data_IF_151647825201
#
_entry.id   IF_151647825201
#
_cell.length_a   1.000
_cell.length_b   1.000
_cell.length_c   1.000
_cell.angle_alpha   90.00
_cell.angle_beta   90.00
_cell.angle_gamma   90.00
#
_symmetry.space_group_name_H-M   'P 1'
#
loop_
_entity.id
_entity.type
_entity.pdbx_description
1 polymer ?
#
# COMPACT_ATOMS: atom_id res chain seq x y z
N UNK A 1 -16.90 -7.29 23.68
CA UNK A 1 -15.93 -7.11 23.10
C UNK A 1 -16.67 -6.17 22.10
N UNK A 2 -16.78 -4.97 21.46
CA UNK A 2 -17.82 -4.38 20.35
C UNK A 2 -17.32 -4.34 19.59
N UNK A 3 -18.03 -4.37 18.73
CA UNK A 3 -17.99 -4.67 16.65
C UNK A 3 -17.57 -3.70 16.25
N UNK A 4 -16.68 -3.39 15.41
CA UNK A 4 -16.28 -2.59 14.90
C UNK A 4 -17.09 -1.98 13.61
N UNK A 5 -17.08 -0.61 13.27
CA UNK A 5 -18.36 -0.43 12.91
C UNK A 5 -17.88 -0.29 10.96
N UNK A 6 -18.58 -0.89 10.40
CA UNK A 6 -19.24 -0.99 9.16
C UNK A 6 -19.74 -0.22 8.40
N UNK A 7 -18.67 -0.08 6.82
CA UNK A 7 -19.59 1.11 5.83
C UNK A 7 -19.29 0.41 4.53
N UNK A 8 -20.49 0.70 3.59
CA UNK A 8 -20.36 -0.34 2.39
C UNK A 8 -20.36 1.23 1.77
N UNK A 9 -19.02 1.41 1.52
CA UNK A 9 -18.98 2.54 0.39
C UNK A 9 -18.88 2.32 -1.34
N UNK A 10 -19.02 1.18 -1.71
CA UNK A 10 -19.31 0.86 -2.90
C UNK A 10 -19.94 -0.43 -3.56
N UNK A 11 -20.68 -0.45 -4.37
CA UNK A 11 -21.40 -1.41 -4.31
C UNK A 11 -20.64 -3.28 -5.23
N UNK A 12 -21.29 -4.39 -4.53
CA UNK A 12 -20.50 -5.12 -5.70
C UNK A 12 -19.92 -4.89 -7.26
N UNK A 13 -20.72 -4.84 -8.21
CA UNK A 13 -20.78 -4.46 -9.48
C UNK A 13 -19.32 -3.19 -9.48
N UNK A 14 -19.49 -2.35 -8.67
CA UNK A 14 -18.44 -1.34 -8.80
C UNK A 14 -16.94 -1.46 -8.31
N UNK A 15 -17.06 -2.89 -7.13
CA UNK A 15 -15.69 -2.96 -6.87
C UNK A 15 -15.56 -4.20 -7.75
N UNK A 16 -16.24 -5.21 -8.37
CA UNK A 16 -16.10 -6.34 -9.14
C UNK A 16 -15.49 -5.61 -10.86
N UNK A 17 -15.46 -4.27 -10.66
CA UNK A 17 -14.77 -3.50 -12.30
C UNK A 17 -13.46 -3.96 -12.45
N UNK A 18 -12.66 -4.11 -10.89
CA UNK A 18 -11.48 -4.05 -10.85
C UNK A 18 -10.91 -5.41 -11.24
N UNK A 19 -9.44 -4.99 -12.57
CA UNK A 19 -9.01 -5.99 -12.83
C UNK A 19 -8.41 -7.29 -12.35
N UNK A 20 -8.55 -7.34 -11.21
CA UNK A 20 -7.67 -8.50 -10.09
C UNK A 20 -8.92 -8.91 -9.06
N UNK A 21 -10.19 -8.22 -9.06
CA UNK A 21 -11.12 -8.60 -8.38
C UNK A 21 -11.04 -9.73 -7.77
N UNK A 22 -11.32 -11.17 -8.40
CA UNK A 22 -11.04 -12.08 -7.98
C UNK A 22 -10.11 -12.65 -7.95
N UNK A 23 -8.61 -12.17 -7.98
CA UNK A 23 -7.47 -12.71 -7.31
C UNK A 23 -7.58 -12.42 -5.90
N UNK A 24 -7.94 -11.19 -5.27
CA UNK A 24 -7.95 -10.68 -4.41
C UNK A 24 -8.93 -10.77 -3.46
N UNK A 25 -10.22 -11.47 -4.17
CA UNK A 25 -11.27 -11.78 -2.99
C UNK A 25 -11.13 -14.00 -3.53
N UNK A 26 -10.37 -14.39 -4.07
CA UNK A 26 -10.17 -15.52 -3.64
C UNK A 26 -9.34 -16.53 -2.25
N UNK A 27 -10.02 -16.43 -1.29
CA UNK A 27 -9.89 -17.37 -0.32
C UNK A 27 -8.93 -18.35 -0.17
N UNK A 28 -8.70 -19.17 -0.88
CA UNK A 28 -7.73 -20.19 -1.35
C UNK A 28 -6.56 -20.07 -1.61
N UNK A 29 -6.15 -18.95 -1.92
CA UNK A 29 -5.22 -18.01 -2.45
C UNK A 29 -4.11 -16.79 -0.79
N UNK A 30 -5.63 -16.77 -0.39
CA UNK A 30 -5.57 -15.69 0.73
C UNK A 30 -4.43 -16.62 1.69
N UNK A 31 -5.18 -18.28 1.85
CA UNK A 31 -5.02 -18.83 2.99
C UNK A 31 -3.44 -19.09 2.99
N UNK A 32 -2.80 -18.52 1.75
CA UNK A 32 -1.60 -19.44 1.41
C UNK A 32 -0.34 -18.16 1.83
N UNK A 33 -1.22 -16.65 2.41
CA UNK A 33 -0.22 -15.73 2.37
C UNK A 33 0.03 -15.68 3.93
N UNK A 34 1.27 -14.81 4.40
CA UNK A 34 1.92 -14.84 5.64
C UNK A 34 0.51 -13.83 6.79
N UNK A 35 -0.12 -13.11 6.46
CA UNK A 35 -1.26 -12.43 7.35
C UNK A 35 -2.44 -13.41 7.42
N UNK A 36 -2.78 -13.99 6.56
CA UNK A 36 -3.71 -15.40 7.25
C UNK A 36 -4.10 -15.44 8.25
N UNK A 37 -4.11 -14.82 9.45
CA UNK A 37 -4.01 -14.99 10.09
C UNK A 37 -4.79 -16.10 11.48
N UNK A 38 -5.85 -16.32 10.71
CA UNK A 38 -7.30 -16.89 10.95
C UNK A 38 -6.88 -18.34 11.07
N UNK A 39 -5.97 -19.08 10.85
CA UNK A 39 -5.82 -20.26 10.27
C UNK A 39 -4.09 -20.54 10.68
N UNK A 40 -3.04 -19.69 10.75
CA UNK A 40 -1.70 -19.86 10.77
C UNK A 40 -1.98 -19.36 12.29
N UNK A 41 -2.32 -18.38 12.62
CA UNK A 41 -1.94 -17.72 13.60
C UNK A 41 -1.34 -15.98 13.59
N UNK A 42 -0.63 -15.43 14.28
CA UNK A 42 0.03 -14.00 13.85
C UNK A 42 1.49 -14.00 13.57
N UNK A 43 1.90 -15.13 14.06
CA UNK A 43 3.52 -15.03 14.02
C UNK A 43 3.93 -14.66 12.20
N UNK A 44 3.01 -15.57 11.60
CA UNK A 44 2.97 -15.41 10.00
C UNK A 44 3.53 -13.81 9.88
N UNK A 45 2.33 -13.12 10.30
CA UNK A 45 2.12 -11.58 10.09
C UNK A 45 3.52 -10.76 10.94
N UNK A 46 3.65 -10.88 11.77
CA UNK A 46 4.75 -10.51 12.24
C UNK A 46 6.39 -11.03 11.55
N UNK A 47 6.33 -11.78 11.28
CA UNK A 47 7.65 -12.14 10.55
C UNK A 47 7.65 -11.63 9.28
N UNK A 48 6.50 -11.49 8.63
CA UNK A 48 6.57 -11.00 7.13
C UNK A 48 6.70 -9.62 7.56
N UNK A 49 6.28 -8.79 8.37
CA UNK A 49 6.38 -7.23 8.85
C UNK A 49 8.19 -7.22 9.15
N UNK A 50 8.44 -8.03 9.70
CA UNK A 50 9.88 -8.27 10.32
C UNK A 50 10.74 -8.10 8.85
N UNK A 51 10.84 -9.39 8.35
CA UNK A 51 11.62 -9.39 6.99
C UNK A 51 11.67 -8.38 6.14
N UNK A 52 10.32 -7.64 5.92
CA UNK A 52 10.45 -6.87 4.83
C UNK A 52 10.64 -4.98 5.71
N UNK A 53 10.92 -5.21 6.97
CA UNK A 53 11.28 -3.92 7.13
C UNK A 53 9.95 -2.69 7.25
N UNK A 54 8.38 -3.08 6.52
CA UNK A 54 8.12 -2.34 6.49
C UNK A 54 7.26 -1.35 7.32
N UNK A 55 7.38 -1.87 8.92
CA UNK A 55 7.31 -1.35 10.32
C UNK A 55 8.01 0.02 10.18
N UNK A 56 9.26 -0.34 10.10
CA UNK A 56 10.67 0.24 10.22
C UNK A 56 10.19 1.48 9.39
N UNK A 57 10.02 1.28 8.12
CA UNK A 57 9.76 1.73 7.10
C UNK A 57 8.77 3.30 7.00
N UNK A 58 7.58 3.05 7.71
CA UNK A 58 6.37 3.63 8.51
C UNK A 58 6.80 4.38 9.20
N UNK A 59 7.41 4.25 10.34
CA UNK A 59 8.53 4.65 11.12
C UNK A 59 9.14 5.63 10.69
N UNK A 60 9.89 5.63 9.86
CA UNK A 60 10.50 7.01 9.13
C UNK A 60 10.04 7.55 8.37
N UNK A 61 8.53 7.14 8.24
CA UNK A 61 8.08 8.24 7.30
C UNK A 61 6.75 9.51 8.65
N UNK A 62 6.72 8.79 9.18
CA UNK A 62 6.58 9.49 10.15
C UNK A 62 7.33 10.64 11.26
N UNK A 63 8.39 10.12 11.43
CA UNK A 63 9.04 10.83 11.75
C UNK A 63 10.09 11.98 10.87
N UNK A 64 9.53 11.51 9.13
CA UNK A 64 9.82 12.74 8.20
C UNK A 64 8.63 13.59 7.92
N UNK A 65 7.55 12.58 8.16
CA UNK A 65 6.37 14.05 8.26
C UNK A 65 6.35 15.17 9.11
N UNK A 66 6.64 14.42 10.76
CA UNK A 66 6.90 15.55 11.81
C UNK A 66 7.54 16.10 11.60
N UNK A 67 9.24 16.30 10.00
CA UNK A 67 10.35 17.02 10.70
C UNK A 67 9.93 17.90 9.63
N UNK A 68 8.42 17.91 8.93
CA UNK A 68 8.32 18.91 7.35
C UNK A 68 7.15 19.25 7.82
N UNK A 69 7.10 19.44 9.61
CA UNK A 69 5.96 20.37 10.55
C UNK A 69 4.15 19.52 9.85
N UNK A 70 4.29 18.47 9.79
CA UNK A 70 2.55 17.32 8.69
C UNK A 70 2.92 16.36 10.04
N UNK A 71 3.11 16.46 11.38
CA UNK A 71 2.84 15.45 12.44
C UNK A 71 1.69 14.84 12.41
N UNK A 72 1.46 13.36 12.14
CA UNK A 72 0.38 12.46 12.02
C UNK A 72 -0.55 12.66 13.35
N UNK A 73 -2.10 13.05 13.06
CA UNK A 73 -2.80 13.00 14.33
C UNK A 73 -4.39 13.11 13.81
N UNK A 74 -5.38 13.29 14.51
CA UNK A 74 -6.51 13.06 14.10
C UNK A 74 -7.21 12.23 13.48
N UNK A 75 -7.79 12.07 11.93
CA UNK A 75 -8.72 12.03 11.59
C UNK A 75 -7.78 10.97 10.13
N UNK A 76 -7.54 10.13 10.16
CA UNK A 76 -7.20 9.33 8.94
C UNK A 76 -7.79 8.08 7.99
N UNK A 77 -7.29 7.66 6.64
CA UNK A 77 -7.85 6.91 6.15
C UNK A 77 -6.81 5.91 6.05
N UNK A 78 -7.01 4.38 5.93
CA UNK A 78 -5.69 3.59 5.04
C UNK A 78 -6.26 2.57 4.30
N UNK A 79 -5.85 3.66 2.69
CA UNK A 79 -6.44 3.07 1.41
C UNK A 79 -5.42 1.61 1.47
N UNK A 80 -6.59 1.31 0.81
CA UNK A 80 -6.31 -0.81 0.19
C UNK A 80 -5.64 -1.11 1.71
N UNK A 81 -6.16 -1.24 2.77
CA UNK A 81 -5.44 -1.35 4.29
C UNK A 81 -5.47 -3.25 4.02
N UNK A 82 -6.07 -3.84 3.52
CA UNK A 82 -5.59 -5.05 3.38
C UNK A 82 -6.45 -5.49 4.63
N UNK A 83 -5.38 -6.51 5.59
CA UNK A 83 -5.80 -6.66 6.80
C UNK A 83 -5.26 -5.66 7.90
N UNK A 84 -5.13 -4.52 7.82
CA UNK A 84 -5.09 -3.69 8.83
C UNK A 84 -3.93 -3.35 9.76
N UNK A 85 -2.87 -3.87 8.95
CA UNK A 85 -1.90 -4.15 9.96
C UNK A 85 -1.00 -2.33 10.15
N UNK A 86 -1.29 -1.69 9.08
CA UNK A 86 -0.78 -0.33 9.10
C UNK A 86 -1.73 0.50 10.14
N UNK A 87 -2.80 0.73 10.15
CA UNK A 87 -3.77 0.91 11.04
C UNK A 87 -3.40 0.63 12.59
N UNK A 88 -3.72 -0.77 12.53
CA UNK A 88 -3.16 -1.10 14.11
C UNK A 88 -1.66 -0.84 14.90
N UNK A 89 -1.04 -0.48 13.98
CA UNK A 89 0.19 -0.19 14.50
C UNK A 89 -0.15 1.68 14.49
N UNK A 90 -0.53 2.20 14.12
CA UNK A 90 -0.59 3.56 13.94
C UNK A 90 -1.27 3.71 15.15
N UNK A 91 -2.69 3.66 15.40
CA UNK A 91 -3.81 3.30 16.76
C UNK A 91 -2.80 3.00 18.05
N UNK A 92 -1.56 2.22 17.93
CA UNK A 92 -1.23 1.63 18.93
C UNK A 92 -0.08 2.52 19.40
N UNK A 93 0.59 3.69 18.33
CA UNK A 93 1.83 4.09 19.02
C UNK A 93 1.26 6.01 18.89
N UNK A 94 0.29 6.28 18.42
CA UNK A 94 -0.42 7.92 18.20
C UNK A 94 -1.43 7.95 18.85
N UNK A 95 -1.36 8.08 20.04
CA UNK A 95 -2.16 8.55 20.90
C UNK A 95 -3.33 9.24 20.43
N UNK A 96 -2.76 10.47 19.44
CA UNK A 96 -3.21 12.11 18.99
C UNK A 96 -4.67 11.52 17.91
N UNK A 97 -3.88 9.94 17.55
CA UNK A 97 -5.45 9.49 16.56
C UNK A 97 -6.77 9.04 16.74
N UNK A 98 -7.91 10.00 16.60
CA UNK A 98 -8.80 9.99 16.76
C UNK A 98 -9.95 8.81 16.12
N UNK A 99 -9.50 8.75 14.54
CA UNK A 99 -10.11 7.56 13.90
C UNK A 99 -8.84 7.53 12.77
N UNK A 100 -9.54 5.99 12.42
CA UNK A 100 -8.75 5.75 10.54
C UNK A 100 -9.94 4.96 10.20
N UNK A 101 -10.13 5.26 8.83
CA UNK A 101 -11.23 4.45 7.91
C UNK A 101 -10.72 3.81 7.15
N UNK A 102 -10.91 2.19 7.57
CA UNK A 102 -9.89 1.17 6.89
C UNK A 102 -10.34 0.77 5.33
N UNK A 103 -9.89 1.60 4.48
CA UNK A 103 -10.83 1.18 3.03
C UNK A 103 -10.04 -0.04 2.24
N UNK A 104 -11.06 -0.96 1.94
CA UNK A 104 -10.34 -2.26 1.39
C UNK A 104 -11.88 -2.81 0.35
N UNK A 105 -11.47 -3.30 -0.87
CA UNK A 105 -12.38 -3.97 -1.57
C UNK A 105 -12.65 -5.49 -1.57
N UNK A 106 -11.52 -5.96 -0.70
CA UNK A 106 -11.86 -7.92 -0.41
C UNK A 106 -12.35 -7.70 0.78
N UNK A 107 -13.58 -8.06 0.70
CA UNK A 107 -14.83 -8.49 1.89
C UNK A 107 -14.02 -9.14 3.16
N UNK A 108 -13.63 -10.45 2.63
CA UNK A 108 -12.78 -11.56 3.52
C UNK A 108 -11.28 -10.79 4.09
N UNK A 109 -10.49 -10.07 3.96
CA UNK A 109 -9.51 -9.11 4.04
C UNK A 109 -10.22 -8.36 5.08
N UNK A 110 -10.81 -7.75 5.17
CA UNK A 110 -11.75 -6.42 5.86
C UNK A 110 -12.60 -6.98 6.83
N UNK A 111 -13.53 -7.38 6.76
CA UNK A 111 -14.17 -8.06 7.59
C UNK A 111 -13.94 -9.33 8.70
N UNK A 112 -13.11 -10.45 7.99
CA UNK A 112 -12.65 -11.44 8.66
C UNK A 112 -11.32 -11.32 9.15
N UNK A 113 -10.22 -11.47 8.23
CA UNK A 113 -9.28 -10.81 8.89
C UNK A 113 -8.64 -9.71 10.05
N UNK A 114 -8.92 -8.94 9.10
CA UNK A 114 -8.81 -7.33 9.91
C UNK A 114 -9.57 -7.17 11.30
N UNK A 115 -10.25 -7.36 11.82
CA UNK A 115 -10.82 -7.35 12.85
C UNK A 115 -9.93 -8.63 14.06
N UNK A 116 -9.56 -9.76 13.68
CA UNK A 116 -9.02 -10.77 14.62
C UNK A 116 -7.12 -9.61 14.70
N UNK A 117 -6.83 -8.97 13.88
CA UNK A 117 -5.89 -8.77 13.60
C UNK A 117 -6.13 -7.66 14.80
N UNK A 118 -6.83 -5.95 14.50
CA UNK A 118 -7.48 -4.99 15.02
C UNK A 118 -7.10 -5.93 16.31
N UNK A 119 -8.12 -6.82 16.87
CA UNK A 119 -8.17 -6.77 18.60
C UNK A 119 -6.63 -7.74 18.79
N UNK A 120 -6.02 -8.69 18.11
CA UNK A 120 -4.97 -8.91 18.77
C UNK A 120 -3.89 -7.89 18.99
N UNK A 121 -4.12 -6.47 18.17
CA UNK A 121 -2.93 -5.43 18.74
C UNK A 121 -3.77 -4.48 19.89
N UNK A 122 -5.03 -4.68 20.25
CA UNK A 122 -5.60 -4.21 20.72
C UNK A 122 -6.38 -2.89 20.66
N UNK A 123 -6.76 -2.83 19.36
CA UNK A 123 -7.41 -1.14 18.79
C UNK A 123 -8.34 -1.43 19.27
N UNK A 124 -8.97 -0.61 19.82
CA UNK A 124 -10.33 0.38 20.30
C UNK A 124 -11.56 0.12 19.15
N UNK A 125 -12.33 -0.02 19.38
CA UNK A 125 -13.54 -0.29 17.98
C UNK A 125 -14.09 0.65 17.89
N UNK A 126 -13.72 1.51 18.31
CA UNK A 126 -14.84 3.34 17.61
C UNK A 126 -13.56 4.07 17.19
N UNK A 127 -12.37 3.48 17.24
CA UNK A 127 -11.61 4.24 16.82
C UNK A 127 -11.33 3.97 15.17
N UNK A 128 -11.95 2.78 14.10
CA UNK A 128 -11.79 2.23 13.49
C UNK A 128 -12.60 1.91 12.69
N UNK A 129 -13.39 2.64 11.41
CA UNK A 129 -14.80 2.10 10.62
C UNK A 129 -13.85 1.44 9.36
N UNK A 130 -14.17 0.14 9.47
CA UNK A 130 -14.30 -0.77 7.78
C UNK A 130 -15.23 -0.56 6.79
N UNK A 131 -14.47 -0.29 5.92
CA UNK A 131 -15.41 0.87 4.23
C UNK A 131 -14.81 -0.22 3.46
N UNK A 132 -15.91 -0.77 3.28
CA UNK A 132 -16.04 -1.61 2.00
C UNK A 132 -16.19 -0.92 0.94
N UNK A 133 -15.04 -0.61 -0.19
CA UNK A 133 -15.01 0.07 -1.21
C UNK A 133 -13.84 -0.14 -2.29
N UNK A 134 -13.78 0.99 -3.03
CA UNK A 134 -13.04 1.01 -3.67
C UNK A 134 -11.83 2.36 -3.26
N UNK A 135 -11.07 2.54 -3.28
CA UNK A 135 -9.85 3.91 -2.92
C UNK A 135 -9.96 4.83 -4.10
N UNK A 136 -10.73 4.62 -5.05
CA UNK A 136 -10.54 5.90 -6.12
C UNK A 136 -12.12 6.98 -5.68
N UNK A 137 -13.37 6.07 -4.69
CA UNK A 137 -14.04 6.76 -4.60
C UNK A 137 -14.64 6.95 -3.12
N UNK A 138 -14.19 7.46 -1.91
CA UNK A 138 -14.13 7.89 -0.83
C UNK A 138 -15.58 8.42 -0.33
N UNK A 139 -16.20 8.13 0.56
CA UNK A 139 -17.07 8.41 0.67
C UNK A 139 -16.80 9.62 2.16
N UNK A 140 -16.05 10.34 1.92
CA UNK A 140 -15.36 11.21 3.00
C UNK A 140 -15.34 12.48 2.39
N UNK A 141 -16.15 13.47 3.28
CA UNK A 141 -15.49 15.14 2.71
C UNK A 141 -14.86 15.10 2.24
N UNK A 142 -14.25 16.67 1.37
CA UNK A 142 -13.19 17.23 0.90
C UNK A 142 -12.40 17.69 2.36
N UNK A 143 -11.38 18.17 1.96
CA UNK A 143 -10.71 18.40 3.26
C UNK A 143 -10.87 17.94 4.90
N UNK A 144 -11.53 16.70 4.54
CA UNK A 144 -11.66 15.99 5.70
C UNK A 144 -10.73 15.14 6.70
N UNK A 145 -9.97 14.54 6.27
CA UNK A 145 -8.68 14.12 6.80
C UNK A 145 -7.48 14.33 6.98
N UNK A 146 -6.59 14.24 8.12
CA UNK A 146 -5.47 14.46 8.51
C UNK A 146 -4.32 14.20 7.87
N UNK A 147 -4.51 12.65 7.63
CA UNK A 147 -3.41 12.29 7.04
C UNK A 147 -4.59 10.73 6.30
N UNK A 148 -3.36 10.03 5.35
CA UNK A 148 -3.75 8.67 4.22
C UNK A 148 -2.56 7.94 4.21
N UNK A 149 -2.90 7.16 4.49
CA UNK A 149 -1.77 5.84 4.19
C UNK A 149 -1.97 5.14 3.14
N UNK A 150 -1.01 4.40 2.64
CA UNK A 150 -0.72 3.70 1.24
C UNK A 150 0.06 2.57 1.22
N UNK A 151 -0.47 2.03 2.25
CA UNK A 151 0.96 0.30 3.06
C UNK A 151 0.57 -0.57 1.85
N UNK A 152 1.78 -0.92 0.90
CA UNK A 152 2.01 -2.08 -0.40
C UNK A 152 0.28 -1.62 -1.01
N UNK A 153 -0.14 -0.82 -1.47
CA UNK A 153 -0.95 -0.53 -1.64
C UNK A 153 -1.32 0.69 -3.17
N UNK A 154 -0.33 1.55 -2.83
CA UNK A 154 -0.11 2.50 -4.59
C UNK A 154 0.45 1.56 -5.65
N UNK A 155 1.03 0.92 -5.62
CA UNK A 155 1.58 0.09 -6.81
C UNK A 155 0.09 -0.81 -7.65
N UNK A 156 -1.13 -1.31 -6.75
CA UNK A 156 -1.97 -1.66 -7.29
C UNK A 156 -3.18 -0.56 -7.95
N UNK A 157 -2.48 0.71 -7.88
CA UNK A 157 -3.37 1.60 -8.87
C UNK A 157 -3.67 1.84 -10.53
N UNK A 158 -4.72 1.25 -11.01
CA UNK A 158 -4.94 0.88 -12.27
C UNK A 158 -4.91 2.78 -12.53
N UNK A 159 -5.53 3.22 -11.89
CA UNK A 159 -5.54 5.00 -12.20
C UNK A 159 -4.59 5.82 -11.19
N UNK A 160 -3.68 5.60 -11.35
CA UNK A 160 -3.12 6.22 -9.94
C UNK A 160 -3.17 7.86 -9.91
N UNK A 161 -3.32 8.44 -11.29
CA UNK A 161 -3.85 9.97 -10.90
C UNK A 161 -5.38 10.22 -10.97
N UNK A 162 -5.81 9.24 -11.06
CA UNK A 162 -7.68 9.51 -10.37
C UNK A 162 -7.59 8.71 -8.66
N UNK A 163 -6.70 8.06 -8.08
CA UNK A 163 -6.47 7.85 -6.60
C UNK A 163 -6.26 9.26 -6.05
N UNK A 164 -5.09 9.65 -6.92
CA UNK A 164 -4.35 11.00 -6.00
C UNK A 164 -5.06 11.83 -6.36
N UNK A 165 -6.06 12.43 -6.97
CA UNK A 165 -7.01 12.88 -6.95
C UNK A 165 -8.17 12.85 -6.42
N UNK A 166 -8.43 11.88 -5.93
CA UNK A 166 -9.26 11.31 -4.79
C UNK A 166 -8.82 11.59 -3.39
N UNK A 167 -7.30 11.34 -2.61
CA UNK A 167 -6.91 11.51 -1.99
C UNK A 167 -6.59 13.26 -1.40
N UNK A 168 -6.57 14.18 -2.52
CA UNK A 168 -6.06 15.17 -2.75
C UNK A 168 -7.18 16.19 -2.28
N UNK A 169 -8.37 15.53 -2.85
CA UNK A 169 -10.03 15.81 -2.32
C UNK A 169 -9.57 15.82 -1.24
N UNK A 170 -9.73 14.82 -0.29
CA UNK A 170 -10.53 14.57 1.10
C UNK A 170 -9.14 14.99 1.81
N UNK A 171 -7.98 15.11 1.70
CA UNK A 171 -6.96 15.42 2.39
C UNK A 171 -6.98 16.91 2.77
N UNK A 172 -6.88 17.25 4.18
CA UNK A 172 -6.85 18.68 4.51
C UNK A 172 -5.54 19.08 4.10
N UNK A 173 -5.37 20.95 3.78
CA UNK A 173 -4.11 21.16 3.26
C UNK A 173 -2.97 21.09 4.05
N UNK A 174 -3.27 21.10 5.38
CA UNK A 174 -2.07 20.49 6.67
C UNK A 174 -2.08 18.93 6.56
N UNK A 175 -2.34 18.13 5.68
CA UNK A 175 -2.48 17.02 5.93
C UNK A 175 -1.19 16.20 5.37
N UNK A 176 -0.81 15.13 5.40
CA UNK A 176 -0.08 14.55 4.89
C UNK A 176 -0.38 13.05 4.38
N UNK A 177 0.17 12.40 3.39
CA UNK A 177 0.46 10.92 2.74
C UNK A 177 1.27 10.39 2.69
N UNK A 178 1.13 8.84 3.45
CA UNK A 178 2.66 8.18 4.06
C UNK A 178 2.49 7.18 2.78
N UNK A 179 3.16 6.63 2.31
CA UNK A 179 3.34 6.10 1.22
C UNK A 179 4.25 4.57 1.49
N UNK A 180 4.00 3.53 1.79
CA UNK A 180 4.92 2.30 2.71
C UNK A 180 4.68 0.83 1.32
N UNK A 181 6.23 0.42 1.29
CA UNK A 181 5.97 -0.99 0.79
C UNK A 181 5.78 -0.44 -1.14
N UNK A 182 6.38 0.22 -1.41
CA UNK A 182 6.47 0.58 -3.47
C UNK A 182 7.64 -0.40 -3.63
N UNK A 183 7.51 -0.68 -4.74
CA UNK A 183 8.54 -1.63 -5.47
C UNK A 183 9.55 -0.29 -5.88
N UNK A 184 10.97 -0.90 -5.50
CA UNK A 184 12.24 -0.38 -5.66
C UNK A 184 13.13 -0.07 -7.02
N UNK A 185 12.68 0.55 -7.86
CA UNK A 185 13.06 0.49 -9.09
C UNK A 185 13.70 1.70 -9.76
N UNK A 186 14.67 1.90 -9.48
CA UNK A 186 15.53 3.44 -9.55
C UNK A 186 15.67 3.67 -11.07
N UNK A 187 15.71 2.88 -12.14
CA UNK A 187 15.65 3.27 -13.48
C UNK A 187 15.88 1.74 -14.14
N UNK A 188 15.58 1.98 -15.49
CA UNK A 188 15.59 1.13 -16.35
C UNK A 188 16.13 0.10 -16.50
N UNK A 189 17.53 0.25 -16.30
CA UNK A 189 19.14 -0.31 -16.45
C UNK A 189 18.64 -1.48 -15.15
N UNK A 190 18.20 -0.86 -13.92
CA UNK A 190 18.27 -1.79 -12.98
C UNK A 190 16.93 -3.28 -13.33
N UNK A 191 15.77 -2.46 -14.86
CA UNK A 191 14.74 -3.37 -14.71
C UNK A 191 15.35 -4.28 -15.76
N UNK A 192 16.12 -4.08 -16.57
CA UNK A 192 16.71 -4.79 -17.61
C UNK A 192 17.50 -5.78 -17.10
N UNK A 193 18.55 -5.41 -15.96
CA UNK A 193 19.46 -6.30 -15.49
C UNK A 193 18.87 -7.46 -14.47
N UNK A 194 17.42 -7.03 -14.02
CA UNK A 194 16.39 -8.06 -13.09
C UNK A 194 15.86 -9.13 -13.95
N UNK A 195 15.64 -8.64 -15.17
CA UNK A 195 14.94 -9.69 -16.24
C UNK A 195 15.84 -10.45 -17.08
N UNK A 196 17.25 -9.76 -17.14
CA UNK A 196 18.58 -11.13 -17.62
C UNK A 196 19.18 -11.42 -16.74
N UNK A 197 18.85 -11.56 -15.63
CA UNK A 197 19.20 -12.34 -14.67
C UNK A 197 18.20 -13.61 -13.86
N UNK A 198 17.32 -13.19 -14.31
CA UNK A 198 15.56 -13.89 -14.14
C UNK A 198 15.58 -15.09 -15.07
N UNK A 199 16.13 -14.62 -16.72
CA UNK A 199 16.03 -15.36 -17.44
C UNK A 199 17.16 -16.16 -17.36
N UNK A 200 18.32 -16.17 -17.29
CA UNK A 200 19.66 -16.65 -17.35
C UNK A 200 19.49 -17.39 -15.91
N UNK A 201 19.20 -16.85 -14.65
CA UNK A 201 19.32 -18.03 -13.58
C UNK A 201 18.68 -18.51 -13.35
N UNK A 202 17.32 -18.36 -14.45
CA UNK A 202 15.98 -19.54 -14.29
C UNK A 202 17.09 -21.09 -15.06
N UNK A 203 17.88 -20.82 -16.18
CA UNK A 203 18.02 -21.84 -16.70
C UNK A 203 19.61 -22.65 -16.08
N UNK A 204 20.48 -21.66 -14.90
CA UNK A 204 21.82 -22.03 -15.03
C UNK A 204 21.65 -22.42 -13.24
N UNK A 205 20.66 -21.52 -12.32
CA UNK A 205 20.81 -21.80 -10.51
C UNK A 205 20.20 -23.14 -10.15
N UNK A 206 20.10 -23.71 -9.54
CA UNK A 206 19.43 -24.69 -8.68
C UNK A 206 18.51 -24.05 -7.94
N UNK A 207 17.24 -24.43 -8.58
CA UNK A 207 15.87 -24.38 -7.82
C UNK A 207 16.01 -23.26 -6.27
N UNK A 208 16.79 -23.87 -5.24
CA UNK A 208 16.67 -23.36 -4.11
C UNK A 208 17.23 -21.71 -4.28
N UNK A 209 18.42 -21.63 -5.16
CA UNK A 209 18.47 -20.51 -5.52
C UNK A 209 17.98 -19.56 -6.10
N UNK A 210 17.19 -19.83 -7.12
CA UNK A 210 16.09 -18.98 -7.66
C UNK A 210 15.14 -18.46 -7.03
N UNK A 211 14.64 -19.15 -5.76
CA UNK A 211 13.66 -18.32 -4.82
C UNK A 211 14.19 -17.17 -3.77
N UNK A 212 15.63 -17.01 -4.13
CA UNK A 212 16.28 -15.88 -3.61
C UNK A 212 16.29 -14.65 -4.69
N UNK A 213 16.17 -15.22 -5.94
CA UNK A 213 16.65 -13.70 -6.61
C UNK A 213 15.41 -13.49 -7.38
N UNK A 214 14.39 -14.17 -7.35
CA UNK A 214 13.02 -14.01 -8.09
C UNK A 214 11.94 -13.71 -7.60
N UNK A 215 12.10 -12.84 -6.41
CA UNK A 215 11.32 -12.17 -5.76
C UNK A 215 10.60 -10.88 -6.28
N UNK A 216 9.93 -10.39 -6.60
CA UNK A 216 9.21 -9.28 -7.91
C UNK A 216 10.25 -9.08 -8.83
N UNK A 217 9.94 -10.02 -10.28
CA UNK A 217 10.09 -9.38 -11.32
C UNK A 217 9.17 -9.47 -12.41
N UNK A 218 9.75 -8.48 -13.53
CA UNK A 218 8.89 -8.30 -14.72
C UNK A 218 8.47 -9.23 -15.48
N UNK A 219 6.94 -9.47 -15.53
CA UNK A 219 6.74 -10.59 -16.23
C UNK A 219 6.66 -10.58 -17.66
N UNK A 220 7.88 -10.13 -18.08
CA UNK A 220 7.97 -10.60 -19.45
C UNK A 220 8.84 -11.90 -19.91
N UNK A 221 8.29 -12.12 -20.47
CA UNK A 221 8.67 -14.01 -21.22
C UNK A 221 10.07 -13.68 -21.45
N UNK A 222 10.30 -12.39 -22.41
CA UNK A 222 11.42 -12.19 -23.27
C UNK A 222 12.79 -12.13 -22.76
N UNK A 223 13.59 -12.37 -23.37
CA UNK A 223 15.33 -11.88 -23.17
C UNK A 223 15.33 -10.25 -22.88
N UNK A 224 15.06 -10.25 -24.12
CA UNK A 224 15.22 -8.87 -24.48
C UNK A 224 13.87 -8.03 -24.73
N UNK A 225 13.05 -7.58 -23.57
CA UNK A 225 12.08 -7.01 -23.60
C UNK A 225 12.17 -5.78 -24.05
N UNK A 226 11.17 -4.66 -24.55
CA UNK A 226 10.86 -3.40 -24.16
C UNK A 226 10.62 -2.77 -23.19
N UNK A 227 11.00 -1.75 -23.02
CA UNK A 227 10.19 -0.82 -21.30
C UNK A 227 9.12 -1.07 -20.98
N UNK A 228 8.01 -0.94 -22.17
CA UNK A 228 6.73 -1.22 -21.92
C UNK A 228 6.36 -2.18 -20.95
N UNK A 229 6.51 -3.50 -22.15
CA UNK A 229 6.77 -4.89 -21.75
C UNK A 229 7.11 -5.09 -20.67
N UNK A 230 8.07 -4.54 -19.49
CA UNK A 230 9.03 -4.69 -18.58
C UNK A 230 7.87 -4.23 -17.23
N UNK A 231 7.41 -3.25 -17.62
CA UNK A 231 6.33 -1.69 -16.96
C UNK A 231 5.06 -2.35 -16.89
N UNK A 232 4.31 -3.46 -17.83
CA UNK A 232 3.14 -3.88 -17.95
C UNK A 232 2.95 -4.49 -16.31
N UNK A 233 1.71 -4.56 -16.05
CA UNK A 233 1.29 -5.05 -14.80
C UNK A 233 1.39 -6.40 -14.56
N UNK A 234 1.19 -6.67 -13.76
CA UNK A 234 1.85 -8.28 -13.17
C UNK A 234 -0.12 -9.22 -13.33
N UNK A 235 -0.49 -9.74 -14.28
CA UNK A 235 -1.20 -9.84 -14.84
C UNK A 235 -2.17 -10.78 -13.92
N UNK A 236 -1.51 -11.06 -12.66
CA UNK A 236 -2.56 -12.08 -11.48
C UNK A 236 -2.68 -11.16 -10.71
N UNK A 237 -1.98 -9.91 -10.14
CA UNK A 237 -1.95 -9.56 -8.76
C UNK A 237 -2.21 -8.18 -9.16
N UNK A 238 -1.72 -7.86 -10.40
CA UNK A 238 -2.25 -6.30 -10.62
C UNK A 238 -1.03 -5.07 -10.37
N UNK A 239 -0.16 -5.73 -9.49
CA UNK A 239 1.25 -5.05 -9.84
C UNK A 239 1.76 -4.28 -10.50
N UNK A 240 1.64 -2.59 -10.46
CA UNK A 240 2.01 -1.93 -11.38
C UNK A 240 3.98 -1.65 -10.95
N UNK A 241 4.93 -1.72 -12.05
CA UNK A 241 6.11 -1.62 -11.72
C UNK A 241 6.48 -0.13 -12.32
N UNK A 242 6.56 0.64 -11.31
CA UNK A 242 7.13 2.76 -11.91
C UNK A 242 8.62 2.23 -11.09
N UNK A 243 9.34 3.05 -12.25
CA UNK A 243 10.17 3.89 -12.54
C UNK A 243 10.17 4.63 -11.46
N UNK A 244 11.70 5.89 -10.16
CA UNK A 244 11.72 6.50 -9.13
C UNK A 244 10.71 7.46 -10.20
N UNK A 245 11.06 8.08 -11.33
CA UNK A 245 10.68 9.29 -12.52
C UNK A 245 9.23 9.37 -12.51
N UNK A 246 8.72 7.68 -12.07
CA UNK A 246 7.25 8.15 -12.82
C UNK A 246 6.35 8.33 -11.48
N UNK A 247 7.02 7.70 -10.04
CA UNK A 247 6.81 8.51 -9.25
C UNK A 247 6.53 9.92 -9.13
N UNK A 248 7.60 10.44 -8.74
CA UNK A 248 8.28 11.73 -8.84
C UNK A 248 7.32 13.03 -9.49
N UNK A 249 7.05 12.19 -10.73
CA UNK A 249 5.62 13.24 -11.98
C UNK A 249 4.67 12.99 -11.52
N UNK A 250 3.75 11.69 -11.10
CA UNK A 250 2.76 11.49 -10.80
C UNK A 250 2.29 12.28 -9.79
N UNK A 251 3.24 12.00 -8.47
CA UNK A 251 3.07 12.82 -6.89
C UNK A 251 2.88 14.43 -7.20
N UNK A 252 4.14 15.04 -8.36
CA UNK A 252 4.20 16.46 -8.51
C UNK A 252 2.98 16.76 -9.38
N UNK A 253 3.10 16.13 -10.83
CA UNK A 253 1.88 16.72 -11.23
C UNK A 253 0.01 17.15 -10.48
N UNK A 254 0.60 15.99 -9.41
CA UNK A 254 -1.25 16.30 -8.91
C UNK A 254 -0.81 17.07 -7.16
N UNK A 255 -0.05 17.89 -7.29
CA UNK A 255 -0.02 19.08 -6.21
C UNK A 255 0.76 18.59 -5.34
N UNK A 256 1.31 17.39 -4.59
CA UNK A 256 2.34 16.84 -3.68
C UNK A 256 3.88 17.41 -4.08
N UNK A 257 4.44 17.96 -2.68
CA UNK A 257 5.61 17.76 -2.89
C UNK A 257 6.00 16.11 -2.26
N UNK A 258 7.27 15.53 -2.49
CA UNK A 258 7.10 14.41 -2.22
C UNK A 258 8.69 14.32 -1.60
N UNK A 259 8.78 13.60 -0.49
CA UNK A 259 9.99 13.08 0.43
C UNK A 259 10.47 11.24 0.35
N UNK A 260 11.29 11.02 -0.63
CA UNK A 260 11.47 9.55 -0.67
C UNK A 260 12.10 9.01 1.05
N UNK A 261 11.73 8.13 1.26
CA UNK A 261 12.44 7.11 2.28
C UNK A 261 12.76 5.92 1.73
N UNK A 262 14.14 5.67 2.42
CA UNK A 262 15.05 4.83 1.95
C UNK A 262 15.23 3.84 3.37
N UNK A 263 14.32 2.89 3.70
CA UNK A 263 14.87 1.87 4.63
C UNK A 263 16.18 0.84 4.35
N UNK A 264 16.83 0.97 5.54
CA UNK A 264 17.78 0.33 5.52
C UNK A 264 17.88 -1.40 5.48
N UNK A 265 18.07 -2.30 4.38
CA UNK A 265 17.62 -4.00 4.63
C UNK A 265 16.05 -3.86 4.50
N UNK A 266 15.64 -3.00 3.61
CA UNK A 266 13.98 -2.85 3.02
C UNK A 266 14.24 -2.67 1.57
N UNK A 267 13.52 -4.02 0.91
CA UNK A 267 13.67 -4.07 -1.04
C UNK A 267 12.99 -3.19 -1.20
N UNK A 268 12.11 -2.53 -0.97
CA UNK A 268 10.75 -1.28 -0.62
C UNK A 268 11.54 -0.02 -0.54
N UNK A 269 10.72 0.97 -0.92
CA UNK A 269 11.11 2.62 -0.73
C UNK A 269 9.10 2.86 -0.50
N UNK A 270 9.31 3.99 0.56
CA UNK A 270 8.45 4.26 0.45
C UNK A 270 8.25 6.01 0.81
N UNK A 271 7.32 7.16 0.59
CA UNK A 271 7.63 8.48 0.40
C UNK A 271 6.75 9.21 1.16
N UNK A 272 6.87 10.57 1.73
CA UNK A 272 5.93 11.43 2.46
C UNK A 272 5.49 12.51 1.80
N UNK A 273 4.23 12.68 1.35
CA UNK A 273 3.73 13.68 0.40
C UNK A 273 3.07 14.58 1.45
N UNK A 274 3.04 16.01 1.00
CA UNK A 274 2.44 17.46 1.67
C UNK A 274 1.50 17.76 0.22
N UNK A 275 0.82 18.44 0.45
CA UNK A 275 0.29 19.01 -0.49
C UNK A 275 1.15 20.13 -0.89
N UNK A 276 1.19 20.72 -2.15
CA UNK A 276 1.84 21.62 -2.36
C UNK A 276 0.88 23.10 -1.93
N UNK A 277 1.10 24.51 -1.20
CA UNK A 277 0.20 25.70 -1.46
C UNK A 277 0.67 26.31 -3.06
N UNK A 278 -0.29 26.21 -3.78
CA UNK A 278 -0.86 26.98 -4.86
C UNK A 278 -0.24 28.29 -4.49
N UNK A 279 0.89 28.35 -4.19
CA UNK A 279 1.74 30.23 -4.63
C UNK A 279 1.13 30.56 -6.05
N UNK A 280 0.26 31.38 -5.50
CA UNK A 280 -0.14 32.46 -6.48
C UNK A 280 0.05 32.80 -7.30
N UNK A 281 0.49 32.37 -8.84
CA UNK A 281 0.87 33.34 -10.33
C UNK A 281 -0.21 34.43 -10.66
#
# INVERSE_FOLDING_TARGET
MGNYRVEYWSSEPEIGSTAYFDYWNNEEIEKLKPWHVLESGFGGLEQHLKKTGLVRQLEQCLDRAAQLGHAVHGIGADLACGVLWATSFMLKRIGSISKIYGVEYSTHRLLEIGPAVLRYYGVEADKVVLCLGTFYKLRLPDESVDFVILAEAFHHADEPGRLLAEIRRVLKQSGVVLVVGEHRIPNAAVLYGRNFVKHIGSRVLPKVAQRWFFVTMSNSVSLFPSLEELLSPDPIMGDHYYLLRHYKQMFSTHGFAHHRIRTQRCPFQGFVLVPQTSTGK
#
